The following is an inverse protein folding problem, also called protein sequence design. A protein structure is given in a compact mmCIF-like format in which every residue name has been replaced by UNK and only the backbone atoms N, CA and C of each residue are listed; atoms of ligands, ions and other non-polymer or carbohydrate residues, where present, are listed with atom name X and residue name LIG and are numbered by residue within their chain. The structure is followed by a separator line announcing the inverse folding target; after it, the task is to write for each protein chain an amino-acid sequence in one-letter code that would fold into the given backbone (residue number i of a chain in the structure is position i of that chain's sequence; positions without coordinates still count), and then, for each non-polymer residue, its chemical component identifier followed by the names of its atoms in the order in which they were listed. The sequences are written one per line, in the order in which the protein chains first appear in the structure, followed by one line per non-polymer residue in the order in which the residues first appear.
data_IF_316806680028
#
_entry.id   IF_316806680028
#
_cell.length_a   1.000
_cell.length_b   1.000
_cell.length_c   1.000
_cell.angle_alpha   90.00
_cell.angle_beta   90.00
_cell.angle_gamma   90.00
#
_symmetry.space_group_name_H-M   'P 1'
#
loop_
_entity.id
_entity.type
_entity.pdbx_description
1 polymer ?
#
# COMPACT_ATOMS: atom_id res chain seq x y z
N UNK A 1 5.01 16.63 -18.31
CA UNK A 1 4.58 16.01 -17.92
C UNK A 1 4.32 16.77 -16.46
N UNK A 2 2.64 17.06 -15.94
CA UNK A 2 2.91 18.06 -14.90
C UNK A 2 3.45 17.82 -13.44
N UNK A 3 4.45 18.51 -12.72
CA UNK A 3 4.98 18.33 -12.14
C UNK A 3 4.47 18.46 -10.49
N UNK A 4 3.07 17.43 -10.67
CA UNK A 4 2.61 17.20 -9.18
C UNK A 4 3.40 16.68 -8.68
N UNK A 5 2.81 17.42 -7.31
CA UNK A 5 3.49 17.06 -6.06
C UNK A 5 2.15 16.24 -5.12
N UNK A 6 3.03 14.82 -4.67
CA UNK A 6 1.69 14.11 -4.44
C UNK A 6 2.02 13.74 -2.47
N UNK A 7 0.79 13.89 -2.01
CA UNK A 7 0.94 13.43 -0.80
C UNK A 7 -0.21 12.31 -0.48
N UNK A 8 0.43 11.52 0.45
CA UNK A 8 -0.41 10.27 0.93
C UNK A 8 -0.35 10.15 2.68
N UNK A 9 -1.36 10.02 3.13
CA UNK A 9 -1.98 10.12 4.30
C UNK A 9 -2.26 8.55 4.75
N UNK A 10 -1.85 8.17 5.72
CA UNK A 10 -2.06 6.49 5.86
C UNK A 10 -3.13 6.29 7.00
N UNK A 11 -3.29 5.38 7.32
CA UNK A 11 -4.65 4.78 8.26
C UNK A 11 -4.20 5.25 9.55
N UNK A 12 -2.82 5.20 10.05
CA UNK A 12 -2.97 6.12 11.57
C UNK A 12 -2.70 7.36 11.07
N UNK A 13 -2.67 7.95 10.30
CA UNK A 13 -2.56 9.78 10.38
C UNK A 13 -1.09 9.66 10.12
N UNK A 14 -0.39 9.11 9.61
CA UNK A 14 0.87 9.28 9.42
C UNK A 14 0.99 10.01 7.83
N UNK A 15 1.13 11.12 7.68
CA UNK A 15 1.81 11.76 6.21
C UNK A 15 3.09 11.45 5.72
N UNK A 16 3.21 11.17 4.45
CA UNK A 16 4.26 11.33 3.60
C UNK A 16 4.15 11.96 2.31
N UNK A 17 4.16 13.01 2.52
CA UNK A 17 4.76 14.47 1.65
C UNK A 17 5.48 14.72 0.21
N UNK A 18 5.57 15.84 -0.07
CA UNK A 18 6.52 15.59 -0.84
C UNK A 18 6.56 15.42 -2.34
N UNK A 19 6.18 14.06 -2.30
CA UNK A 19 6.41 12.97 -3.37
C UNK A 19 6.19 13.33 -4.94
N UNK A 20 7.11 12.69 -5.31
CA UNK A 20 6.80 12.59 -6.98
C UNK A 20 5.85 11.77 -7.13
N UNK A 21 5.94 11.66 -8.44
CA UNK A 21 5.85 9.81 -9.36
C UNK A 21 6.27 9.82 -10.83
N UNK A 22 7.09 8.66 -10.72
CA UNK A 22 7.82 8.24 -11.78
C UNK A 22 7.17 6.80 -12.49
N UNK A 23 6.37 6.95 -13.25
CA UNK A 23 5.89 5.84 -13.86
C UNK A 23 4.54 5.55 -12.92
N UNK A 24 4.46 4.28 -11.72
CA UNK A 24 4.09 3.66 -10.90
C UNK A 24 4.71 4.17 -9.48
N UNK A 25 5.85 4.63 -9.81
CA UNK A 25 6.20 4.99 -8.41
C UNK A 25 6.54 6.13 -7.97
N UNK A 26 6.28 6.35 -6.42
CA UNK A 26 5.88 7.61 -5.83
C UNK A 26 7.45 7.62 -5.90
N UNK A 27 7.90 8.75 -5.58
CA UNK A 27 9.73 9.03 -5.41
C UNK A 27 10.03 10.17 -4.09
N UNK A 28 9.99 9.72 -3.17
CA UNK A 28 10.46 10.39 -1.84
C UNK A 28 11.93 10.74 -1.71
N UNK A 29 12.58 11.93 -1.20
CA UNK A 29 13.79 12.34 -0.87
C UNK A 29 13.98 12.33 0.74
N UNK A 30 12.82 11.52 1.36
CA UNK A 30 13.42 11.58 2.86
C UNK A 30 13.08 10.15 2.67
N UNK A 31 14.13 9.27 3.71
CA UNK A 31 13.92 8.09 4.12
C UNK A 31 12.89 7.33 4.62
N UNK A 32 12.39 6.29 3.77
CA UNK A 32 11.14 5.40 4.01
C UNK A 32 11.03 4.24 4.53
N UNK A 33 11.42 3.63 5.29
CA UNK A 33 11.26 2.54 5.86
C UNK A 33 10.29 1.58 5.53
N UNK A 34 10.30 0.44 5.79
CA UNK A 34 8.93 -0.82 5.09
C UNK A 34 8.33 -0.74 6.01
N UNK A 35 8.56 -0.38 7.70
CA UNK A 35 7.92 -0.24 8.82
C UNK A 35 6.52 0.38 8.52
N UNK A 36 6.71 1.58 8.14
CA UNK A 36 5.43 2.58 8.19
C UNK A 36 4.52 2.35 7.57
N UNK A 37 4.65 1.04 6.87
CA UNK A 37 3.50 1.11 6.20
C UNK A 37 1.96 -0.38 6.48
N UNK A 38 3.01 -1.35 7.82
CA UNK A 38 2.93 -2.46 8.21
C UNK A 38 1.49 -2.20 9.34
N UNK A 39 0.21 -2.21 8.54
CA UNK A 39 -0.65 -2.37 9.09
C UNK A 39 -1.75 -1.17 9.66
N UNK A 40 -1.04 -0.19 8.03
CA UNK A 40 -1.29 1.01 7.70
C UNK A 40 -2.08 1.68 6.49
N UNK A 41 -2.14 0.46 5.71
CA UNK A 41 -3.00 0.79 4.40
C UNK A 41 -4.47 0.24 3.95
N UNK A 42 -4.85 0.11 5.76
CA UNK A 42 -6.32 -0.31 5.12
C UNK A 42 -7.29 0.83 4.82
N UNK A 43 -6.74 2.14 5.08
CA UNK A 43 -7.48 3.28 4.63
C UNK A 43 -6.38 4.33 4.30
N UNK A 44 -6.15 4.86 2.93
CA UNK A 44 -4.98 5.46 2.37
C UNK A 44 -5.74 6.67 1.29
N UNK A 45 -5.07 7.87 1.86
CA UNK A 45 -5.71 9.26 1.11
C UNK A 45 -4.43 9.63 0.20
N UNK A 46 -4.86 9.14 -1.05
CA UNK A 46 -3.41 9.94 -1.79
C UNK A 46 -4.15 11.19 -2.51
N UNK A 47 -3.11 12.12 -2.08
CA UNK A 47 -3.93 13.43 -2.60
C UNK A 47 -2.71 13.93 -4.06
N UNK A 48 -3.14 13.98 -5.08
CA UNK A 48 -2.30 14.45 -6.52
C UNK A 48 -2.18 15.76 -6.33
N UNK A 49 -1.99 16.63 -5.37
CA UNK A 49 -1.61 18.11 -5.58
C UNK A 49 -3.00 18.59 -6.06
N UNK A 50 -4.26 18.57 -6.46
CA UNK A 50 -5.37 18.80 -6.67
C UNK A 50 -6.33 18.27 -6.14
N UNK A 51 -6.42 16.79 -5.87
CA UNK A 51 -7.65 16.21 -5.07
C UNK A 51 -7.12 14.92 -4.51
N UNK A 52 -8.20 14.51 -3.94
CA UNK A 52 -8.39 13.69 -2.51
C UNK A 52 -8.64 12.13 -3.17
N UNK A 53 -7.96 11.71 -3.72
CA UNK A 53 -8.82 9.88 -3.90
C UNK A 53 -8.61 8.77 -2.52
N UNK A 54 -9.55 8.31 -2.17
CA UNK A 54 -9.34 7.51 -0.83
C UNK A 54 -9.53 5.94 -1.51
N UNK A 55 -8.51 5.46 -0.84
CA UNK A 55 -7.94 3.85 -1.37
C UNK A 55 -8.82 2.95 0.04
N UNK A 56 -9.00 1.84 -0.01
CA UNK A 56 -9.24 0.96 1.26
C UNK A 56 -8.42 -0.44 0.39
N UNK A 57 -7.72 -1.08 1.32
CA UNK A 57 -6.73 -2.25 1.34
C UNK A 57 -5.82 -2.18 -0.16
N UNK A 58 -4.69 -1.57 0.68
CA UNK A 58 -3.95 -1.39 -0.14
C UNK A 58 -2.99 -2.22 0.16
N UNK A 59 -1.96 -2.63 -0.93
CA UNK A 59 -0.61 -2.84 0.26
C UNK A 59 0.66 -2.51 -1.07
N UNK A 60 1.73 -2.74 -0.17
CA UNK A 60 3.14 -2.55 -0.75
C UNK A 60 3.60 -3.25 -1.24
N UNK A 61 4.10 -2.98 -2.85
CA UNK A 61 4.55 -4.15 -3.47
C UNK A 61 5.92 -4.02 -3.86
N UNK A 62 6.41 -2.37 -3.43
CA UNK A 62 7.96 -2.70 -3.37
C UNK A 62 8.45 -1.10 -2.61
N UNK A 63 9.48 -1.43 -1.81
CA UNK A 63 10.03 -0.11 -1.23
C UNK A 63 12.02 0.12 -1.54
N UNK A 64 12.25 0.88 -2.08
CA UNK A 64 14.03 0.67 -2.58
C UNK A 64 14.36 2.25 -2.65
N UNK A 65 15.58 2.05 -1.71
CA UNK A 65 16.47 3.11 -2.54
C UNK A 65 17.74 3.41 -3.17
N UNK A 66 16.99 4.13 -4.38
CA UNK A 66 17.60 4.76 -5.50
C UNK A 66 18.91 5.75 -5.17
N UNK A 67 19.89 5.88 -4.95
CA UNK A 67 20.83 6.90 -4.86
C UNK A 67 20.42 7.59 -3.34
N UNK A 68 19.87 9.22 -3.13
CA UNK A 68 19.45 9.78 -2.56
C UNK A 68 17.92 9.28 -2.37
N UNK A 69 17.23 9.53 -3.13
CA UNK A 69 15.73 9.14 -2.85
C UNK A 69 15.10 7.31 -2.76
N UNK A 70 13.76 7.59 -2.71
CA UNK A 70 13.34 6.45 -2.12
C UNK A 70 12.51 5.99 -2.95
N UNK A 71 11.72 5.09 -3.31
CA UNK A 71 11.08 4.53 -4.43
C UNK A 71 10.05 3.48 -4.29
N UNK A 72 8.96 4.04 -3.94
CA UNK A 72 7.81 2.93 -3.47
C UNK A 72 6.49 3.20 -4.25
N UNK A 73 5.91 1.31 -4.40
CA UNK A 73 4.83 1.23 -5.03
C UNK A 73 3.58 0.68 -4.53
N UNK A 74 2.44 1.90 -4.22
CA UNK A 74 1.35 0.90 -3.85
C UNK A 74 0.40 0.26 -4.09
N UNK A 75 -0.46 -0.81 -4.47
CA UNK A 75 -1.44 -1.05 -4.94
C UNK A 75 -2.95 -1.46 -4.25
N UNK A 76 -4.06 -0.74 -4.77
CA UNK A 76 -5.21 -1.38 -4.73
C UNK A 76 -5.16 -3.07 -4.71
N UNK A 77 -5.99 -3.65 -3.40
CA UNK A 77 -5.96 -4.94 -3.37
C UNK A 77 -7.25 -5.47 -3.98
N UNK A 78 -7.86 -5.77 -5.40
CA UNK A 78 -9.50 -5.98 -5.43
C UNK A 78 -10.07 -6.63 -4.44
N UNK A 79 -11.32 -6.44 -4.46
CA UNK A 79 -12.11 -6.98 -3.55
C UNK A 79 -12.31 -8.30 -3.81
N UNK A 80 -12.36 -8.86 -5.12
CA UNK A 80 -12.13 -10.33 -5.73
C UNK A 80 -10.96 -10.84 -5.02
N UNK A 81 -9.90 -10.59 -4.76
CA UNK A 81 -8.32 -10.92 -4.39
C UNK A 81 -8.39 -11.38 -2.84
N UNK A 82 -9.47 -10.17 -2.11
CA UNK A 82 -9.62 -10.17 -0.71
C UNK A 82 -10.61 -11.42 -0.14
N UNK A 83 -11.39 -11.15 -1.14
CA UNK A 83 -12.78 -12.57 -1.22
C UNK A 83 -12.03 -14.06 -1.11
N UNK A 84 -11.10 -13.91 -1.94
CA UNK A 84 -10.09 -15.42 -2.42
C UNK A 84 -9.01 -15.22 -1.39
N UNK A 85 -8.37 -14.28 -0.98
CA UNK A 85 -7.55 -15.11 0.38
C UNK A 85 -8.55 -15.60 1.44
N UNK A 86 -9.79 -14.41 2.16
CA UNK A 86 -10.57 -15.13 3.06
C UNK A 86 -11.19 -16.55 2.73
N UNK A 87 -11.69 -16.91 1.63
CA UNK A 87 -12.07 -18.01 1.77
C UNK A 87 -10.80 -19.30 1.27
N UNK A 88 -10.12 -19.36 1.05
CA UNK A 88 -8.66 -19.49 1.36
C UNK A 88 -8.40 -19.88 2.81
N UNK A 89 -8.51 -18.75 3.72
CA UNK A 89 -8.07 -18.42 5.09
C UNK A 89 -9.13 -19.52 5.71
N UNK A 90 -10.16 -19.65 5.14
CA UNK A 90 -11.63 -20.01 5.98
C UNK A 90 -11.59 -21.78 5.40
N UNK A 91 -11.08 -22.42 4.65
CA UNK A 91 -10.49 -24.09 4.21
C UNK A 91 -9.63 -23.96 4.75
N UNK A 92 -8.23 -23.21 4.99
CA UNK A 92 -7.38 -23.95 6.10
C UNK A 92 -7.73 -23.64 7.55
N UNK A 93 -8.66 -23.16 7.81
CA UNK A 93 -9.13 -23.26 9.00
C UNK A 93 -10.01 -24.62 9.39
N UNK A 94 -10.45 -24.56 8.80
CA UNK A 94 -11.53 -25.99 8.95
C UNK A 94 -10.08 -27.35 8.39
N UNK A 95 -9.44 -27.52 7.30
CA UNK A 95 -8.35 -28.22 7.31
C UNK A 95 -7.67 -28.61 8.82
N UNK A 96 -7.15 -27.82 9.19
CA UNK A 96 -6.74 -27.56 10.61
C UNK A 96 -7.40 -28.35 11.79
N UNK A 97 -8.70 -27.90 11.93
CA UNK A 97 -9.77 -28.18 13.02
C UNK A 97 -9.99 -29.60 12.68
N UNK A 98 -9.99 -30.00 11.51
CA UNK A 98 -10.43 -32.13 10.87
C UNK A 98 -9.03 -32.46 11.01
N UNK A 99 -8.34 -32.00 10.97
CA UNK A 99 -6.91 -33.29 10.97
C UNK A 99 -6.78 -33.73 9.25
N UNK A 100 -7.34 -32.93 8.38
CA UNK A 100 -7.05 -32.96 7.40
C UNK A 100 -6.34 -32.71 6.21
N UNK A 101 -5.02 -32.92 6.26
CA UNK A 101 -3.99 -32.45 5.07
C UNK A 101 -4.25 -32.00 3.93
N UNK A 102 -4.21 -30.80 3.77
CA UNK A 102 -4.67 -30.11 2.48
C UNK A 102 -3.36 -30.86 1.53
#
# INVERSE_FOLDING_TARGET
MDDKIYKITLSDGTVIDNLKMNGNNFVSTVEIDKSVFDGNLLSVTINDGEKDDIHTNMELVQVTKMGAEYWFVLRDIPETELAFIKMQSDIEYVAMMSEIEL
#
